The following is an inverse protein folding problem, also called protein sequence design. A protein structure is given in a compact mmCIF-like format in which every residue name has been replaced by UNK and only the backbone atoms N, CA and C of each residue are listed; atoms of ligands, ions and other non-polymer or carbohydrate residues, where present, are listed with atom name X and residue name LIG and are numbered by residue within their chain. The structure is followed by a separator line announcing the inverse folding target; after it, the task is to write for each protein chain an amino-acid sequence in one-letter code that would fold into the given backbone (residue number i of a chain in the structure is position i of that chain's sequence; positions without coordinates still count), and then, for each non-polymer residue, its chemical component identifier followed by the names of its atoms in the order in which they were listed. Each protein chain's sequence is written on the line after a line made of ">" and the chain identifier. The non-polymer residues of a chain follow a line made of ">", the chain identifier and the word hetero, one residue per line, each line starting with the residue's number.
data_IF_238012420190
#
_entry.id   IF_238012420190
#
_cell.length_a   1.000
_cell.length_b   1.000
_cell.length_c   1.000
_cell.angle_alpha   90.00
_cell.angle_beta   90.00
_cell.angle_gamma   90.00
#
_symmetry.space_group_name_H-M   'P 1'
#
loop_
_entity.id
_entity.type
_entity.pdbx_description
1 polymer ?
2 water ?
#
# COMPACT_ATOMS: atom_id res chain seq x y z
N UNK A 16 -13.64 8.78 0.92
CA UNK A 16 -12.50 8.10 1.53
C UNK A 16 -11.33 8.08 0.56
N UNK A 17 -10.21 8.67 0.96
CA UNK A 17 -9.02 8.70 0.13
C UNK A 17 -7.89 7.98 0.84
N UNK A 18 -6.68 8.04 0.28
CA UNK A 18 -5.54 7.48 0.97
C UNK A 18 -5.12 8.34 2.14
N UNK A 19 -4.39 7.74 3.07
CA UNK A 19 -3.72 8.49 4.12
C UNK A 19 -2.23 8.45 3.86
N UNK A 20 -1.54 9.45 4.37
CA UNK A 20 -0.10 9.51 4.35
C UNK A 20 0.42 9.00 5.68
N UNK A 21 1.40 8.12 5.68
CA UNK A 21 2.02 7.61 6.89
C UNK A 21 3.53 7.78 6.82
N UNK A 22 4.18 7.56 7.96
CA UNK A 22 5.60 7.87 8.11
C UNK A 22 6.18 6.93 9.15
N UNK A 23 7.50 6.96 9.32
CA UNK A 23 8.14 6.20 10.37
C UNK A 23 7.47 6.49 11.74
N UNK A 24 7.22 7.77 12.01
CA UNK A 24 6.68 8.19 13.29
C UNK A 24 5.25 7.70 13.52
N UNK A 25 4.46 7.62 12.45
CA UNK A 25 3.05 7.26 12.62
C UNK A 25 2.73 5.82 12.24
N UNK A 26 3.71 5.03 11.80
CA UNK A 26 3.40 3.73 11.23
C UNK A 26 2.71 2.82 12.25
N UNK A 27 3.16 2.86 13.49
CA UNK A 27 2.54 1.97 14.49
C UNK A 27 1.09 2.31 14.78
N UNK A 28 0.77 3.58 14.91
CA UNK A 28 -0.61 3.97 15.22
C UNK A 28 -1.51 3.90 14.00
N UNK A 29 -0.99 4.23 12.83
CA UNK A 29 -1.86 4.43 11.68
C UNK A 29 -1.89 3.22 10.74
N UNK A 30 -0.89 2.35 10.83
CA UNK A 30 -0.90 1.13 10.02
C UNK A 30 -1.01 -0.09 10.92
N UNK A 31 -0.06 -0.28 11.82
CA UNK A 31 -0.01 -1.54 12.54
C UNK A 31 -1.21 -1.71 13.47
N UNK A 32 -1.69 -0.61 14.04
CA UNK A 32 -2.81 -0.63 14.99
C UNK A 32 -4.15 -0.43 14.32
N UNK A 33 -4.19 -0.33 12.99
CA UNK A 33 -5.45 -0.14 12.31
C UNK A 33 -6.42 -1.28 12.57
N UNK A 34 -7.68 -0.91 12.73
CA UNK A 34 -8.74 -1.91 12.80
C UNK A 34 -8.93 -2.55 11.43
N UNK A 35 -8.96 -1.73 10.38
CA UNK A 35 -9.12 -2.25 9.02
C UNK A 35 -7.79 -2.79 8.49
N UNK A 36 -7.84 -3.77 7.59
CA UNK A 36 -6.61 -4.06 6.87
C UNK A 36 -6.07 -2.80 6.17
N UNK A 37 -4.76 -2.72 6.01
CA UNK A 37 -4.14 -1.55 5.40
C UNK A 37 -3.26 -1.95 4.24
N UNK A 38 -3.54 -1.39 3.07
CA UNK A 38 -2.66 -1.56 1.94
C UNK A 38 -1.70 -0.40 1.91
N UNK A 39 -0.41 -0.67 2.11
CA UNK A 39 0.60 0.39 2.18
C UNK A 39 1.35 0.46 0.85
N UNK A 40 1.34 1.63 0.24
CA UNK A 40 2.06 1.93 -0.97
C UNK A 40 3.40 2.54 -0.65
N UNK A 41 4.47 1.83 -0.94
CA UNK A 41 5.83 2.33 -0.79
C UNK A 41 6.22 2.99 -2.10
N UNK A 42 6.52 4.28 -2.07
CA UNK A 42 6.70 5.06 -3.30
C UNK A 42 7.72 6.17 -3.12
N UNK A 43 8.03 6.90 -4.19
CA UNK A 43 8.90 8.04 -4.09
C UNK A 43 8.52 9.06 -5.16
N UNK A 44 8.83 10.33 -4.90
CA UNK A 44 8.36 11.41 -5.78
C UNK A 44 8.96 11.37 -7.18
N UNK A 45 10.16 10.85 -7.32
CA UNK A 45 10.86 10.80 -8.60
C UNK A 45 10.48 9.57 -9.43
N UNK A 46 9.71 8.67 -8.86
CA UNK A 46 9.51 7.41 -9.53
C UNK A 46 8.31 7.43 -10.48
N UNK A 47 8.59 7.10 -11.72
CA UNK A 47 7.59 7.06 -12.77
C UNK A 47 6.45 6.06 -12.56
N UNK A 48 6.77 4.77 -12.37
CA UNK A 48 5.65 3.83 -12.20
C UNK A 48 4.82 4.10 -10.94
N UNK A 49 5.42 4.71 -9.93
CA UNK A 49 4.65 5.11 -8.74
C UNK A 49 3.48 6.01 -9.12
N UNK A 50 3.73 6.91 -10.07
CA UNK A 50 2.70 7.84 -10.50
C UNK A 50 1.54 7.13 -11.18
N UNK A 51 1.83 6.06 -11.91
CA UNK A 51 0.77 5.30 -12.57
C UNK A 51 -0.09 4.53 -11.60
N UNK A 52 0.49 4.08 -10.50
CA UNK A 52 -0.36 3.28 -9.64
C UNK A 52 -1.15 4.17 -8.68
N UNK A 53 -0.70 5.38 -8.44
CA UNK A 53 -1.39 6.26 -7.50
C UNK A 53 -2.91 6.40 -7.77
N UNK A 54 -3.36 6.61 -9.02
CA UNK A 54 -4.82 6.76 -9.18
C UNK A 54 -5.58 5.45 -8.97
N UNK A 55 -4.98 4.31 -9.25
CA UNK A 55 -5.65 3.03 -8.98
C UNK A 55 -5.86 2.89 -7.46
N UNK A 56 -4.85 3.27 -6.69
CA UNK A 56 -4.98 3.21 -5.23
C UNK A 56 -6.02 4.16 -4.70
N UNK A 57 -6.17 5.34 -5.29
CA UNK A 57 -7.21 6.25 -4.82
C UNK A 57 -8.59 5.69 -5.13
N UNK A 58 -8.74 5.07 -6.28
CA UNK A 58 -10.00 4.42 -6.64
C UNK A 58 -10.36 3.32 -5.66
N UNK A 59 -9.40 2.46 -5.35
CA UNK A 59 -9.64 1.37 -4.42
C UNK A 59 -9.94 1.93 -3.03
N UNK A 60 -9.21 2.96 -2.63
CA UNK A 60 -9.43 3.53 -1.30
C UNK A 60 -10.86 4.07 -1.14
N UNK A 61 -11.40 4.62 -2.22
CA UNK A 61 -12.78 5.09 -2.21
C UNK A 61 -13.76 3.92 -2.24
N UNK A 62 -13.62 3.02 -3.20
CA UNK A 62 -14.60 1.97 -3.44
C UNK A 62 -14.65 0.96 -2.31
N UNK A 63 -13.51 0.69 -1.71
CA UNK A 63 -13.41 -0.30 -0.64
C UNK A 63 -13.22 0.32 0.73
N UNK A 64 -13.50 1.61 0.84
CA UNK A 64 -13.20 2.39 2.03
C UNK A 64 -13.76 1.89 3.34
N UNK A 65 -14.89 1.21 3.32
CA UNK A 65 -15.45 0.71 4.56
C UNK A 65 -14.69 -0.52 5.04
N UNK A 66 -13.91 -1.15 4.16
CA UNK A 66 -13.23 -2.42 4.45
C UNK A 66 -11.72 -2.39 4.39
N UNK A 67 -11.18 -1.27 3.92
CA UNK A 67 -9.75 -1.19 3.62
C UNK A 67 -9.26 0.23 3.79
N UNK A 68 -8.11 0.37 4.42
CA UNK A 68 -7.40 1.64 4.44
C UNK A 68 -6.25 1.54 3.45
N UNK A 69 -6.02 2.60 2.67
CA UNK A 69 -4.85 2.64 1.79
C UNK A 69 -3.94 3.76 2.26
N UNK A 70 -2.70 3.41 2.58
CA UNK A 70 -1.72 4.35 3.16
C UNK A 70 -0.55 4.51 2.22
N UNK A 71 0.06 5.68 2.16
CA UNK A 71 1.19 5.93 1.31
C UNK A 71 2.38 6.28 2.16
N UNK A 72 3.50 5.62 1.87
CA UNK A 72 4.73 5.79 2.60
C UNK A 72 5.82 6.19 1.60
N UNK A 73 6.27 7.44 1.65
CA UNK A 73 7.37 7.94 0.84
C UNK A 73 8.66 7.36 1.39
N UNK A 74 9.27 6.44 0.64
CA UNK A 74 10.42 5.72 1.17
C UNK A 74 11.64 6.63 1.38
N UNK A 75 11.70 7.76 0.67
CA UNK A 75 12.85 8.64 0.81
C UNK A 75 12.77 9.46 2.08
N UNK A 76 11.55 9.76 2.52
CA UNK A 76 11.34 10.45 3.78
C UNK A 76 11.32 9.47 4.94
N UNK A 77 11.08 8.20 4.63
CA UNK A 77 10.89 7.19 5.66
C UNK A 77 11.67 5.93 5.36
N UNK A 78 13.00 6.06 5.19
CA UNK A 78 13.72 4.86 4.75
C UNK A 78 13.81 3.80 5.83
N UNK A 79 13.59 4.16 7.07
CA UNK A 79 13.58 3.18 8.16
C UNK A 79 12.47 2.14 8.00
N UNK A 80 11.25 2.60 7.72
CA UNK A 80 10.13 1.68 7.51
C UNK A 80 10.34 0.83 6.25
N UNK A 81 10.86 1.45 5.20
CA UNK A 81 11.15 0.70 3.98
C UNK A 81 12.15 -0.41 4.27
N UNK A 82 13.21 -0.07 5.00
CA UNK A 82 14.24 -1.06 5.34
C UNK A 82 13.64 -2.17 6.18
N UNK A 83 12.82 -1.79 7.17
CA UNK A 83 12.24 -2.77 8.06
C UNK A 83 11.37 -3.81 7.37
N UNK A 84 10.70 -3.41 6.28
CA UNK A 84 9.85 -4.35 5.58
C UNK A 84 10.48 -4.86 4.30
N UNK A 85 11.78 -4.66 4.17
CA UNK A 85 12.53 -5.20 3.03
C UNK A 85 11.93 -4.72 1.69
N UNK A 86 11.64 -3.44 1.63
CA UNK A 86 11.18 -2.80 0.40
C UNK A 86 12.34 -2.05 -0.24
N UNK A 87 12.80 -2.59 -1.37
CA UNK A 87 13.88 -2.03 -2.14
C UNK A 87 13.33 -1.37 -3.39
N UNK A 88 12.53 -2.11 -4.16
CA UNK A 88 11.96 -1.53 -5.37
C UNK A 88 10.66 -0.83 -5.06
N UNK A 89 10.28 0.07 -5.96
CA UNK A 89 9.04 0.82 -5.84
C UNK A 89 8.46 0.98 -7.24
N UNK A 90 7.13 1.04 -7.35
CA UNK A 90 6.16 0.94 -6.26
C UNK A 90 5.99 -0.50 -5.76
N UNK A 91 5.93 -0.65 -4.45
CA UNK A 91 5.66 -1.94 -3.82
C UNK A 91 4.51 -1.72 -2.86
N UNK A 92 3.53 -2.60 -2.85
CA UNK A 92 2.42 -2.53 -1.91
C UNK A 92 2.53 -3.67 -0.97
N UNK A 93 2.30 -3.42 0.31
CA UNK A 93 2.19 -4.50 1.30
C UNK A 93 0.86 -4.36 2.03
N UNK A 94 0.12 -5.46 2.05
CA UNK A 94 -1.12 -5.54 2.79
C UNK A 94 -0.83 -5.99 4.21
N UNK A 95 -1.31 -5.20 5.16
CA UNK A 95 -1.19 -5.48 6.60
C UNK A 95 -2.54 -5.85 7.18
N UNK A 96 -2.55 -6.87 8.04
CA UNK A 96 -3.72 -7.19 8.82
C UNK A 96 -3.30 -7.40 10.24
N UNK A 97 -3.87 -6.64 11.18
CA UNK A 97 -3.62 -6.87 12.59
C UNK A 97 -2.13 -6.72 12.90
N UNK A 98 -1.47 -5.76 12.24
CA UNK A 98 -0.08 -5.53 12.48
C UNK A 98 0.87 -6.39 11.65
N UNK A 99 0.33 -7.38 10.92
CA UNK A 99 1.20 -8.36 10.22
C UNK A 99 1.20 -8.14 8.72
N UNK A 100 2.39 -8.09 8.08
CA UNK A 100 2.41 -8.05 6.61
C UNK A 100 1.96 -9.41 6.11
N UNK A 101 0.97 -9.43 5.24
CA UNK A 101 0.49 -10.72 4.78
C UNK A 101 0.69 -10.93 3.29
N UNK A 102 0.87 -9.89 2.50
CA UNK A 102 1.02 -10.07 1.05
C UNK A 102 1.67 -8.86 0.43
N UNK A 103 2.51 -9.10 -0.58
CA UNK A 103 3.19 -8.04 -1.30
C UNK A 103 2.77 -8.05 -2.75
N UNK A 104 2.64 -6.86 -3.33
CA UNK A 104 2.37 -6.61 -4.73
C UNK A 104 3.48 -5.75 -5.26
N UNK A 105 4.03 -6.12 -6.40
CA UNK A 105 5.13 -5.36 -6.98
C UNK A 105 4.69 -4.78 -8.30
N UNK A 106 4.89 -3.48 -8.49
CA UNK A 106 4.67 -2.85 -9.75
C UNK A 106 3.31 -2.21 -9.99
N UNK A 107 3.25 -1.36 -11.00
CA UNK A 107 2.00 -0.71 -11.39
C UNK A 107 1.15 -1.62 -12.27
N UNK A 108 -0.13 -1.70 -11.95
CA UNK A 108 -1.07 -2.42 -12.80
C UNK A 108 -2.46 -1.85 -12.61
N UNK A 109 -3.39 -2.28 -13.46
CA UNK A 109 -4.74 -1.77 -13.43
C UNK A 109 -5.52 -2.29 -12.22
N UNK A 110 -6.67 -1.67 -11.96
CA UNK A 110 -7.44 -1.96 -10.76
C UNK A 110 -7.92 -3.41 -10.71
N UNK A 111 -8.47 -3.91 -11.81
CA UNK A 111 -8.92 -5.30 -11.86
C UNK A 111 -7.78 -6.26 -11.56
N UNK A 112 -6.65 -6.08 -12.23
CA UNK A 112 -5.47 -6.91 -11.99
C UNK A 112 -5.03 -6.84 -10.53
N UNK A 113 -5.00 -5.63 -9.98
CA UNK A 113 -4.52 -5.45 -8.62
C UNK A 113 -5.42 -6.13 -7.60
N UNK A 114 -6.74 -5.93 -7.75
CA UNK A 114 -7.67 -6.55 -6.81
C UNK A 114 -7.62 -8.07 -6.91
N UNK A 115 -7.53 -8.61 -8.12
CA UNK A 115 -7.41 -10.05 -8.26
C UNK A 115 -6.11 -10.58 -7.67
N UNK A 116 -5.02 -9.83 -7.83
CA UNK A 116 -3.77 -10.30 -7.27
C UNK A 116 -3.83 -10.27 -5.74
N UNK A 117 -4.38 -9.19 -5.21
CA UNK A 117 -4.54 -9.07 -3.77
C UNK A 117 -5.37 -10.20 -3.19
N UNK A 118 -6.41 -10.62 -3.91
CA UNK A 118 -7.28 -11.66 -3.44
C UNK A 118 -6.56 -12.99 -3.23
N UNK A 119 -7.01 -13.78 -2.25
CA UNK A 119 -6.57 -15.16 -2.15
C UNK A 119 -7.50 -16.12 -2.88
N UNK A 120 -8.54 -15.58 -3.50
CA UNK A 120 -9.51 -16.39 -4.25
C UNK A 120 -9.16 -16.40 -5.73
N UNK A 121 -9.67 -17.41 -6.42
CA UNK A 121 -9.51 -17.50 -7.87
C UNK A 121 -10.89 -17.71 -8.47
N UNK A 122 -11.13 -17.21 -9.69
CA UNK A 122 -12.45 -17.43 -10.29
C UNK A 122 -12.60 -18.85 -10.83
N UNK A 123 -13.78 -19.43 -10.72
CA UNK A 123 -14.03 -20.69 -11.41
C UNK A 123 -14.85 -20.44 -12.67
#
# INVERSE_FOLDING_TARGET
>A
MAHHHHHHMTDAEKAIATIEVSDASFSTDVLASNKPVLVDFWATWCGPCKMVAPVLEEIASERGDHLTVAKLDVDANPETAQNFQVVSIPTLILFKDGQPVKRIVGAKGKAALLRELSDAVPNLG
#
